data_IF_436501993301
#
_entry.id   IF_436501993301
#
_cell.length_a   1.000
_cell.length_b   1.000
_cell.length_c   1.000
_cell.angle_alpha   90.00
_cell.angle_beta   90.00
_cell.angle_gamma   90.00
#
_symmetry.space_group_name_H-M   'P 1'
#
loop_
_entity.id
_entity.type
_entity.pdbx_description
1 polymer ?
#
# COMPACT_ATOMS: atom_id res chain seq x y z
N UNK A 1 -13.15 34.07 -32.71
CA UNK A 1 -12.50 34.81 -31.81
C UNK A 1 -12.53 33.86 -30.57
N UNK A 2 -12.43 32.90 -30.43
CA UNK A 2 -12.46 31.90 -29.20
C UNK A 2 -11.42 32.86 -28.12
N UNK A 3 -12.32 33.04 -27.20
CA UNK A 3 -11.59 34.14 -26.10
C UNK A 3 -10.71 33.28 -24.95
N UNK A 4 -9.42 32.95 -25.29
CA UNK A 4 -8.75 32.41 -23.96
C UNK A 4 -9.32 32.27 -22.31
N UNK A 5 -9.70 31.08 -22.55
CA UNK A 5 -10.34 31.48 -20.74
C UNK A 5 -9.22 31.51 -19.99
N UNK A 6 -9.28 32.24 -18.95
CA UNK A 6 -8.54 32.68 -17.75
C UNK A 6 -7.77 31.52 -17.45
N UNK A 7 -8.43 30.46 -17.19
CA UNK A 7 -7.45 29.31 -16.28
C UNK A 7 -6.27 28.79 -17.44
N UNK A 8 -6.86 29.07 -18.77
CA UNK A 8 -5.90 28.12 -19.19
C UNK A 8 -4.74 29.14 -19.86
N UNK A 9 -5.02 30.61 -20.35
CA UNK A 9 -4.13 31.35 -20.17
C UNK A 9 -2.66 31.27 -18.74
N UNK A 10 -3.11 31.38 -17.59
CA UNK A 10 -2.50 30.88 -16.25
C UNK A 10 -1.86 29.87 -16.30
N UNK A 11 -2.36 28.95 -16.72
CA UNK A 11 -1.89 27.45 -16.89
C UNK A 11 -0.79 27.45 -17.65
N UNK A 12 -0.70 28.01 -18.95
CA UNK A 12 0.44 28.53 -20.07
C UNK A 12 1.71 28.88 -19.09
N UNK A 13 1.22 30.14 -18.30
CA UNK A 13 2.23 31.14 -18.27
C UNK A 13 2.94 30.43 -16.82
N UNK A 14 2.75 29.52 -16.59
CA UNK A 14 2.87 28.89 -14.63
C UNK A 14 3.76 28.03 -15.59
N UNK A 15 3.70 27.44 -17.17
CA UNK A 15 4.38 26.33 -17.97
C UNK A 15 5.31 26.63 -18.06
N UNK A 16 5.19 27.84 -18.66
CA UNK A 16 6.75 28.77 -19.57
C UNK A 16 7.58 29.01 -18.13
N UNK A 17 6.83 29.52 -17.08
CA UNK A 17 7.65 30.07 -16.07
C UNK A 17 8.53 28.78 -15.48
N UNK A 18 8.13 28.05 -15.15
CA UNK A 18 8.84 26.58 -14.67
C UNK A 18 9.63 26.15 -15.86
N UNK A 19 9.56 25.94 -17.22
CA UNK A 19 10.41 25.55 -18.23
C UNK A 19 11.59 26.30 -18.81
N UNK A 20 10.96 27.47 -18.57
CA UNK A 20 12.26 28.25 -18.60
C UNK A 20 13.11 29.46 -18.11
N UNK A 21 12.61 29.79 -16.98
CA UNK A 21 12.64 30.23 -15.98
C UNK A 21 13.61 29.40 -14.59
N UNK A 22 13.26 28.41 -14.47
CA UNK A 22 13.24 27.29 -13.52
C UNK A 22 12.88 28.40 -11.97
N UNK A 23 11.76 28.84 -12.47
CA UNK A 23 10.72 28.94 -11.08
C UNK A 23 9.92 27.65 -10.56
N UNK A 24 10.42 27.70 -9.23
CA UNK A 24 9.22 27.12 -8.78
C UNK A 24 7.63 27.45 -8.89
N UNK A 25 7.16 26.05 -9.32
CA UNK A 25 5.52 26.33 -9.52
C UNK A 25 4.88 24.93 -8.92
N UNK A 26 3.89 24.86 -9.29
CA UNK A 26 2.95 23.75 -8.70
C UNK A 26 3.27 22.81 -9.66
N UNK A 27 3.77 22.96 -11.44
CA UNK A 27 4.03 22.05 -12.16
C UNK A 27 5.40 21.44 -11.79
N UNK A 28 6.48 22.21 -11.54
CA UNK A 28 8.00 21.70 -10.83
C UNK A 28 7.43 20.91 -9.81
N UNK A 29 6.89 20.94 -8.49
CA UNK A 29 6.74 20.28 -7.25
C UNK A 29 5.87 18.90 -7.48
N UNK A 30 4.71 18.95 -8.62
CA UNK A 30 4.48 17.59 -8.79
C UNK A 30 5.26 16.65 -9.73
N UNK A 31 6.39 16.84 -10.32
CA UNK A 31 7.49 16.49 -10.65
C UNK A 31 8.41 15.78 -9.50
N UNK A 32 8.75 16.73 -8.54
CA UNK A 32 9.19 16.60 -7.44
C UNK A 32 8.41 15.62 -6.05
N UNK A 33 7.52 15.96 -6.11
CA UNK A 33 6.84 14.95 -5.58
C UNK A 33 6.87 13.46 -5.71
N UNK A 34 6.49 13.44 -7.73
CA UNK A 34 6.50 12.10 -8.01
C UNK A 34 7.60 11.44 -8.45
N UNK A 35 8.86 12.08 -7.95
CA UNK A 35 9.94 11.95 -8.32
C UNK A 35 10.08 10.98 -6.61
N UNK A 36 9.71 11.65 -5.65
CA UNK A 36 9.61 11.58 -4.37
C UNK A 36 9.21 10.16 -3.47
N UNK A 37 7.97 9.38 -4.17
CA UNK A 37 7.51 8.47 -4.35
C UNK A 37 8.12 7.24 -4.39
N UNK A 38 8.03 6.46 -3.36
CA UNK A 38 8.38 5.09 -3.14
C UNK A 38 8.73 4.11 -4.70
N UNK A 39 7.77 3.98 -5.83
CA UNK A 39 8.29 3.75 -6.86
C UNK A 39 7.62 5.11 -7.89
N UNK A 40 9.10 5.84 -8.08
CA UNK A 40 8.74 7.20 -9.11
C UNK A 40 7.58 6.98 -10.27
N UNK A 41 7.04 8.31 -10.66
CA UNK A 41 6.60 8.24 -11.45
C UNK A 41 7.42 10.12 -12.25
N UNK A 42 7.46 9.63 -13.33
CA UNK A 42 8.03 11.03 -14.16
C UNK A 42 7.06 11.68 -14.90
N UNK A 43 6.98 13.16 -14.30
CA UNK A 43 6.36 14.43 -15.15
C UNK A 43 7.53 14.88 -15.85
N UNK A 44 7.36 14.98 -17.39
CA UNK A 44 7.93 15.61 -17.88
C UNK A 44 7.70 17.42 -17.77
N UNK A 45 8.55 18.06 -17.36
CA UNK A 45 8.10 19.33 -16.76
C UNK A 45 8.73 20.21 -18.15
N UNK A 46 9.42 19.83 -19.00
CA UNK A 46 9.84 20.39 -20.52
C UNK A 46 8.80 20.90 -21.12
N UNK A 47 7.57 19.22 -21.03
CA UNK A 47 6.85 19.80 -21.80
C UNK A 47 5.22 20.12 -21.45
N UNK A 48 4.50 20.68 -22.28
CA UNK A 48 3.36 20.88 -21.62
C UNK A 48 1.91 20.29 -21.35
N UNK A 49 1.69 19.97 -20.35
CA UNK A 49 0.49 19.30 -20.24
C UNK A 49 -0.47 19.01 -20.90
N UNK A 50 -0.47 17.48 -21.64
CA UNK A 50 -1.93 17.45 -22.58
C UNK A 50 -2.70 16.22 -21.73
N UNK A 51 -4.31 16.62 -22.60
CA UNK A 51 -4.68 15.32 -21.93
C UNK A 51 -4.20 13.92 -21.65
N UNK A 52 -3.81 13.26 -23.32
CA UNK A 52 -3.07 12.21 -22.75
C UNK A 52 -2.34 11.79 -22.28
N UNK A 53 -1.11 13.20 -22.03
CA UNK A 53 -0.14 12.70 -20.58
C UNK A 53 -0.54 12.87 -19.21
N UNK A 54 -1.75 13.73 -18.73
CA UNK A 54 -2.25 13.35 -17.74
C UNK A 54 -3.12 12.71 -17.31
N UNK A 55 -4.06 11.46 -18.37
CA UNK A 55 -4.22 10.32 -18.08
C UNK A 55 -3.11 9.18 -17.69
N UNK A 56 -2.14 9.27 -19.02
CA UNK A 56 -0.77 8.46 -18.59
C UNK A 56 -0.52 8.73 -17.03
N UNK A 57 0.10 9.97 -17.00
CA UNK A 57 0.75 10.06 -15.02
C UNK A 57 -0.49 9.61 -14.33
N UNK A 58 -1.57 9.45 -14.47
CA UNK A 58 -2.46 9.49 -13.31
C UNK A 58 -2.58 7.51 -13.17
N UNK A 59 -2.23 6.86 -14.42
CA UNK A 59 -2.22 5.38 -14.56
C UNK A 59 -1.10 5.08 -14.52
N UNK A 60 0.20 5.90 -14.55
CA UNK A 60 1.40 5.24 -13.86
C UNK A 60 1.75 5.53 -12.29
N UNK A 61 0.92 6.58 -11.71
CA UNK A 61 0.92 6.99 -10.42
C UNK A 61 -0.29 5.49 -9.64
N UNK A 62 -1.16 5.16 -10.28
CA UNK A 62 -2.27 4.04 -10.05
C UNK A 62 -1.25 2.82 -9.81
N UNK A 63 -0.09 2.51 -10.84
CA UNK A 63 1.02 1.51 -10.65
C UNK A 63 1.97 1.60 -10.20
N UNK A 64 2.22 2.94 -9.76
CA UNK A 64 3.59 2.75 -8.75
C UNK A 64 2.94 2.75 -7.10
N UNK A 65 1.52 3.21 -7.30
CA UNK A 65 1.11 2.94 -5.45
C UNK A 65 0.85 1.26 -5.44
N UNK A 66 0.27 0.35 -6.65
CA UNK A 66 0.37 -0.59 -6.87
C UNK A 66 1.28 -1.85 -6.44
N UNK A 67 2.33 -1.36 -7.32
CA UNK A 67 3.92 -2.01 -7.16
C UNK A 67 4.36 -1.94 -5.03
N UNK A 68 4.50 -0.54 -4.77
CA UNK A 68 4.72 0.10 -3.44
C UNK A 68 3.92 -0.67 -2.78
N UNK A 69 2.30 -0.76 -2.95
CA UNK A 69 1.77 -1.65 -1.42
C UNK A 69 1.58 -3.41 -1.81
N UNK A 70 2.28 -3.77 -2.80
CA UNK A 70 2.38 -5.12 -3.08
C UNK A 70 3.90 -5.25 -2.58
N UNK A 71 4.91 -4.49 -2.49
CA UNK A 71 5.85 -4.90 -2.33
C UNK A 71 6.24 -4.99 -0.89
N UNK A 72 5.63 -3.66 0.06
CA UNK A 72 5.77 -3.40 1.45
C UNK A 72 4.88 -4.92 2.06
N UNK A 73 3.43 -5.19 1.71
CA UNK A 73 2.79 -6.93 2.39
C UNK A 73 3.92 -7.68 1.88
N UNK A 74 4.25 -8.09 0.59
CA UNK A 74 4.89 -9.40 0.13
C UNK A 74 6.57 -9.58 0.88
N UNK A 75 6.84 -8.11 1.64
CA UNK A 75 8.34 -7.92 2.58
C UNK A 75 7.94 -8.28 3.95
N UNK A 76 6.79 -7.57 4.21
CA UNK A 76 6.44 -7.26 5.89
C UNK A 76 6.18 -8.78 6.22
N UNK A 77 7.01 -9.58 6.99
CA UNK A 77 6.50 -10.50 8.32
C UNK A 77 5.45 -10.49 9.00
N UNK A 78 5.05 -9.22 9.06
CA UNK A 78 4.14 -9.05 9.98
C UNK A 78 2.53 -8.82 9.06
N UNK A 79 2.48 -9.56 7.84
CA UNK A 79 0.96 -9.29 7.15
C UNK A 79 1.07 -10.37 6.47
N UNK A 80 1.09 -11.58 7.03
CA UNK A 80 1.12 -13.21 6.37
C UNK A 80 -0.73 -13.16 6.12
N UNK A 81 -1.85 -12.90 6.61
CA UNK A 81 -2.96 -12.51 6.17
C UNK A 81 -3.02 -12.48 4.36
N UNK A 82 -2.68 -10.68 4.77
CA UNK A 82 -2.38 -9.74 3.68
C UNK A 82 -1.64 -10.87 3.02
N UNK A 83 -0.47 -11.31 2.61
CA UNK A 83 0.25 -11.65 1.70
C UNK A 83 -0.31 -13.04 1.26
N UNK A 84 -0.79 -14.04 1.55
CA UNK A 84 -1.97 -15.03 1.45
C UNK A 84 -3.11 -14.54 0.32
N UNK A 85 -3.77 -13.45 0.46
CA UNK A 85 -4.58 -12.83 0.03
C UNK A 85 -3.90 -12.29 -1.79
N UNK A 86 -2.90 -11.78 -1.28
CA UNK A 86 -1.55 -10.79 -2.43
C UNK A 86 -1.58 -12.36 -3.51
N UNK A 87 -1.32 -13.12 -2.90
CA UNK A 87 -0.68 -14.33 -3.57
C UNK A 87 -1.92 -15.17 -4.26
N UNK A 88 -3.03 -15.28 -3.83
CA UNK A 88 -3.99 -15.72 -4.22
C UNK A 88 -4.80 -15.48 -5.10
N UNK A 89 -4.47 -13.52 -5.28
CA UNK A 89 -5.65 -13.01 -5.97
C UNK A 89 -4.76 -12.30 -7.27
N UNK A 90 -3.80 -12.68 -7.47
CA UNK A 90 -3.12 -12.12 -8.48
C UNK A 90 -1.80 -12.71 -9.10
N UNK A 91 -1.61 -12.19 -9.84
CA UNK A 91 -0.56 -12.77 -11.43
C UNK A 91 0.59 -12.27 -11.13
N UNK A 92 2.06 -13.04 -10.86
CA UNK A 92 3.16 -12.26 -10.77
C UNK A 92 4.05 -11.25 -10.62
N UNK A 93 3.03 -10.31 -11.47
CA UNK A 93 3.16 -8.75 -11.64
C UNK A 93 1.97 -7.92 -11.35
N UNK A 94 2.20 -7.24 -10.21
CA UNK A 94 0.99 -6.74 -9.55
C UNK A 94 0.66 -5.39 -10.61
N UNK A 95 -0.80 -5.21 -11.08
CA UNK A 95 -1.19 -4.00 -11.73
C UNK A 95 -2.64 -3.26 -11.17
N UNK A 96 -3.08 -1.90 -11.76
CA UNK A 96 -3.86 -1.53 -11.19
C UNK A 96 -5.18 -1.72 -10.43
N UNK A 97 -5.46 -2.48 -11.66
CA UNK A 97 -6.38 -3.68 -10.87
C UNK A 97 -6.60 -4.70 -9.92
N UNK A 98 -5.70 -5.01 -9.97
CA UNK A 98 -5.33 -6.28 -8.61
C UNK A 98 -5.22 -4.84 -7.35
N UNK A 99 -4.88 -3.84 -7.17
CA UNK A 99 -5.02 -2.94 -5.97
C UNK A 99 -6.91 -3.17 -5.56
N UNK A 100 -7.05 -3.36 -6.46
CA UNK A 100 -8.79 -2.80 -6.14
C UNK A 100 -9.24 -4.09 -5.64
N UNK A 101 -8.72 -5.10 -5.95
CA UNK A 101 -8.90 -6.66 -5.66
C UNK A 101 -9.12 -6.87 -4.25
N UNK A 102 -7.16 -6.26 -3.66
CA UNK A 102 -6.44 -6.20 -2.71
C UNK A 102 -6.94 -5.14 -1.52
N UNK A 103 -7.58 -3.71 -1.95
CA UNK A 103 -8.40 -3.45 -1.06
C UNK A 103 -9.76 -3.12 -0.89
N UNK A 104 -9.86 -4.25 -1.67
CA UNK A 104 -11.75 -4.46 -1.43
C UNK A 104 -12.10 -4.83 0.22
N UNK A 105 -13.54 -4.13 0.36
CA UNK A 105 -14.06 -4.63 1.85
C UNK A 105 -14.41 -6.12 2.02
N UNK A 106 -13.97 -6.46 2.78
CA UNK A 106 -14.17 -8.01 3.40
C UNK A 106 -15.33 -8.36 4.12
N UNK A 107 -16.08 -9.58 4.25
CA UNK A 107 -17.39 -10.14 5.18
C UNK A 107 -16.53 -9.61 6.34
N UNK A 108 -15.28 -9.61 6.85
CA UNK A 108 -15.48 -9.46 8.46
C UNK A 108 -15.44 -7.51 8.84
N UNK A 109 -15.57 -6.68 7.85
CA UNK A 109 -16.32 -5.35 8.16
C UNK A 109 -17.53 -5.55 8.24
N UNK A 110 -18.06 -6.21 7.66
CA UNK A 110 -19.62 -6.45 7.75
C UNK A 110 -20.10 -7.44 9.02
N UNK A 111 -19.11 -7.82 9.78
CA UNK A 111 -19.97 -8.70 11.12
C UNK A 111 -20.63 -7.42 11.56
N UNK A 112 -22.05 -7.75 12.71
CA UNK A 112 -22.63 -7.18 13.28
C UNK A 112 -22.00 -6.55 14.26
N UNK A 113 -21.16 -7.45 15.04
CA UNK A 113 -20.73 -6.72 16.21
C UNK A 113 -19.39 -6.11 16.24
N UNK A 114 -18.90 -5.23 16.53
CA UNK A 114 -18.13 -4.56 17.10
C UNK A 114 -16.28 -4.68 17.43
N UNK A 115 -16.81 -5.58 18.54
CA UNK A 115 -15.73 -6.68 19.15
C UNK A 115 -15.45 -7.43 18.07
N UNK A 116 -16.31 -8.31 17.11
CA UNK A 116 -15.58 -8.75 16.45
C UNK A 116 -14.84 -8.64 15.02
N UNK A 117 -15.29 -7.62 14.53
CA UNK A 117 -14.23 -6.52 13.25
C UNK A 117 -13.06 -6.61 13.72
N UNK A 118 -13.08 -5.80 15.44
CA UNK A 118 -11.71 -4.97 15.89
C UNK A 118 -10.74 -6.08 16.21
N UNK A 119 -11.36 -7.39 16.58
CA UNK A 119 -10.39 -8.50 16.63
C UNK A 119 -9.91 -9.18 15.42
N UNK A 120 -10.58 -9.32 14.41
CA UNK A 120 -10.53 -9.60 13.02
C UNK A 120 -9.44 -8.59 12.62
N UNK A 121 -9.62 -7.54 12.86
CA UNK A 121 -8.42 -6.36 12.24
C UNK A 121 -7.16 -6.38 12.88
N UNK A 122 -7.45 -6.47 14.34
CA UNK A 122 -6.05 -7.28 15.22
C UNK A 122 -5.22 -7.94 14.55
N UNK A 123 -6.02 -9.37 14.01
CA UNK A 123 -5.53 -10.35 14.03
C UNK A 123 -4.96 -9.74 12.20
N UNK A 124 -5.57 -9.46 11.18
CA UNK A 124 -5.14 -8.89 10.12
C UNK A 124 -3.61 -8.02 9.77
N UNK A 125 -3.57 -7.70 10.97
CA UNK A 125 -3.17 -6.59 11.14
C UNK A 125 -1.84 -6.77 12.14
N UNK A 126 -1.48 -8.17 12.50
CA UNK A 126 -0.65 -8.39 13.66
C UNK A 126 -0.16 -7.57 14.28
N UNK A 127 -1.58 -7.01 15.08
CA UNK A 127 -1.80 -6.13 16.63
C UNK A 127 -2.27 -7.30 17.26
N UNK A 128 -2.27 -8.72 17.52
CA UNK A 128 -2.98 -8.93 18.39
C UNK A 128 -2.35 -9.95 19.45
N UNK A 129 -2.50 -10.29 20.13
CA UNK A 129 -2.03 -10.62 21.34
C UNK A 129 -1.02 -11.96 21.44
N UNK A 130 -1.01 -12.76 20.01
CA UNK A 130 -0.30 -13.82 20.23
C UNK A 130 0.76 -13.58 20.78
N UNK A 131 2.04 -14.65 20.84
CA UNK A 131 3.17 -14.89 21.27
C UNK A 131 4.14 -14.72 20.05
N UNK A 132 3.70 -15.09 18.88
CA UNK A 132 4.55 -14.71 17.63
C UNK A 132 4.72 -13.00 17.40
N UNK A 133 3.52 -12.01 17.69
CA UNK A 133 3.62 -11.06 17.52
C UNK A 133 4.10 -9.93 19.00
N UNK A 134 4.01 -10.76 19.74
CA UNK A 134 4.43 -9.83 21.16
C UNK A 134 6.06 -10.29 21.51
N UNK A 135 6.02 -10.98 21.29
CA UNK A 135 7.77 -11.21 21.17
C UNK A 135 8.57 -10.71 19.74
N UNK A 136 8.05 -10.24 18.55
CA UNK A 136 8.38 -9.76 18.04
C UNK A 136 8.88 -8.30 18.25
N UNK A 137 8.72 -7.45 19.14
CA UNK A 137 8.73 -6.42 19.78
C UNK A 137 10.38 -6.40 20.95
N UNK A 138 10.38 -7.43 21.80
CA UNK A 138 11.76 -7.78 22.49
C UNK A 138 12.76 -8.44 22.10
N UNK A 139 13.79 -8.32 22.84
CA UNK A 139 14.82 -8.70 21.75
C UNK A 139 14.30 -10.45 21.03
N UNK A 140 15.17 -10.90 19.90
CA UNK A 140 14.74 -11.27 19.09
C UNK A 140 14.68 -13.07 19.60
N UNK A 141 13.33 -13.41 20.00
CA UNK A 141 13.25 -15.07 20.22
C UNK A 141 13.30 -15.55 19.54
N UNK A 142 13.93 -16.31 18.44
CA UNK A 142 13.68 -17.03 17.19
C UNK A 142 12.49 -17.49 17.24
N UNK A 143 11.75 -18.01 16.21
CA UNK A 143 10.10 -18.03 15.96
C UNK A 143 9.57 -19.34 16.37
N UNK A 144 11.24 -20.47 16.31
CA UNK A 144 11.06 -21.74 16.39
C UNK A 144 10.90 -22.24 18.04
N UNK A 145 11.30 -21.09 18.65
CA UNK A 145 11.38 -21.17 20.45
C UNK A 145 10.41 -20.28 20.75
N UNK A 146 9.39 -19.48 20.41
CA UNK A 146 8.25 -19.41 20.84
C UNK A 146 7.14 -20.23 20.86
N UNK A 147 7.64 -21.76 21.84
CA UNK A 147 6.06 -22.65 22.64
C UNK A 147 4.73 -21.69 22.74
N UNK A 148 3.56 -22.52 21.79
CA UNK A 148 2.94 -22.36 22.05
C UNK A 148 2.29 -21.94 23.78
N UNK A 149 1.82 -21.23 24.47
CA UNK A 149 1.34 -20.67 25.84
C UNK A 149 -0.29 -21.16 26.32
N UNK A 150 -0.73 -21.28 24.74
CA UNK A 150 -1.94 -22.00 25.33
C UNK A 150 -2.39 -23.59 25.55
N UNK A 151 -1.47 -24.45 24.59
CA UNK A 151 -1.24 -25.49 24.57
C UNK A 151 -0.40 -26.57 25.57
N UNK A 152 0.76 -25.20 25.57
CA UNK A 152 2.33 -25.94 26.05
C UNK A 152 3.06 -26.63 25.54
N UNK A 153 2.58 -27.45 23.91
CA UNK A 153 3.26 -28.60 23.44
C UNK A 153 4.80 -27.73 22.76
N UNK A 154 6.18 -28.30 23.51
CA UNK A 154 6.93 -27.80 23.05
C UNK A 154 7.42 -27.92 21.32
N UNK A 155 6.71 -28.57 20.92
CA UNK A 155 6.98 -28.68 19.36
C UNK A 155 5.51 -27.25 18.64
N UNK A 156 5.08 -27.19 19.71
CA UNK A 156 3.81 -26.21 18.90
C UNK A 156 4.38 -24.85 18.99
N UNK A 157 4.64 -23.77 17.53
CA UNK A 157 4.78 -22.44 17.82
C UNK A 157 3.73 -21.56 18.07
N UNK A 158 3.54 -20.84 18.85
CA UNK A 158 2.77 -19.95 18.71
C UNK A 158 2.15 -18.97 17.57
N UNK A 159 1.25 -19.29 16.79
CA UNK A 159 1.30 -18.07 15.55
C UNK A 159 -0.38 -18.54 15.36
N UNK A 160 -1.07 -17.27 14.57
CA UNK A 160 -2.33 -17.17 14.08
C UNK A 160 -3.15 -18.79 13.77
N UNK A 161 -2.02 -19.31 12.77
CA UNK A 161 -2.86 -20.67 12.68
C UNK A 161 -3.18 -21.53 13.44
N UNK A 162 -1.76 -21.54 14.62
CA UNK A 162 -2.14 -23.11 15.34
C UNK A 162 -2.81 -22.48 16.38
N UNK A 163 -3.13 -20.80 17.06
CA UNK A 163 -3.74 -20.60 18.17
C UNK A 163 -5.42 -20.58 17.75
N UNK A 164 -5.82 -20.44 16.47
CA UNK A 164 -6.81 -19.96 16.33
C UNK A 164 -7.72 -21.50 15.75
N UNK A 165 -6.89 -22.85 15.39
CA UNK A 165 -7.45 -23.44 14.10
C UNK A 165 -6.79 -25.04 14.54
N UNK A 166 -5.65 -25.20 15.40
CA UNK A 166 -5.09 -26.20 15.47
C UNK A 166 -4.62 -26.66 16.91
N UNK A 167 -4.64 -25.47 17.75
CA UNK A 167 -4.20 -25.48 19.49
C UNK A 167 -5.30 -26.22 20.32
N UNK A 168 -5.35 -27.25 20.86
CA UNK A 168 -6.43 -27.87 21.80
C UNK A 168 -5.36 -28.45 23.00
#
# INVERSE_FOLDING_TARGET
MDGIVPPYAALRELHNLSSTRAVPTWWTDLHLVGMALPVPVLLDVSAFPTRESVQQALSELSTSLAAHLWDAVTRSNRLPVLQYRTLRAVPQTPTASDLKAVCMPRAYLYLPHRRQREALALLLFSEHPVAVEQLRRTPPIPREWRVCRFCRIRSAIEDDSHALLSCR
#
